data_IF_773432942997
#
_entry.id   IF_773432942997
#
_cell.length_a   1.000
_cell.length_b   1.000
_cell.length_c   1.000
_cell.angle_alpha   90.00
_cell.angle_beta   90.00
_cell.angle_gamma   90.00
#
_symmetry.space_group_name_H-M   'P 1'
#
loop_
_entity.id
_entity.type
_entity.pdbx_description
1 polymer ?
#
# COMPACT_ATOMS: atom_id res chain seq x y z
N UNK A 1 -13.03 35.51 -10.81
CA UNK A 1 -12.52 34.05 -9.82
C UNK A 1 -13.92 33.74 -9.59
N UNK A 2 -13.90 31.87 -9.76
CA UNK A 2 -15.51 31.17 -9.01
C UNK A 2 -15.10 30.92 -7.73
N UNK A 3 -15.92 30.67 -7.31
CA UNK A 3 -15.63 29.71 -5.76
C UNK A 3 -15.40 28.99 -5.54
N UNK A 4 -15.42 28.44 -6.76
CA UNK A 4 -14.41 26.94 -6.61
C UNK A 4 -13.07 26.88 -7.26
N UNK A 5 -12.44 28.04 -8.41
CA UNK A 5 -11.37 28.49 -8.00
C UNK A 5 -10.77 28.75 -7.08
N UNK A 6 -11.27 29.55 -6.09
CA UNK A 6 -11.15 30.29 -4.94
C UNK A 6 -10.58 29.00 -3.62
N UNK A 7 -11.85 27.96 -4.05
CA UNK A 7 -11.65 26.67 -2.98
C UNK A 7 -10.55 25.68 -3.32
N UNK A 8 -10.21 25.59 -4.51
CA UNK A 8 -8.73 24.91 -5.14
C UNK A 8 -7.78 25.82 -4.48
N UNK A 9 -7.07 26.73 -4.77
CA UNK A 9 -6.11 27.88 -4.59
C UNK A 9 -6.14 27.80 -3.32
N UNK A 10 -6.82 27.66 -2.54
CA UNK A 10 -6.68 27.30 -0.78
C UNK A 10 -5.94 26.04 -0.07
N UNK A 11 -6.48 25.17 -1.42
CA UNK A 11 -6.14 23.41 -0.56
C UNK A 11 -4.74 23.50 -1.26
N UNK A 12 -4.58 24.60 -2.42
CA UNK A 12 -2.73 24.27 -3.21
C UNK A 12 -1.58 24.71 -2.45
N UNK A 13 -2.76 25.89 -1.42
CA UNK A 13 -1.72 26.59 -0.61
C UNK A 13 -1.15 26.23 0.32
N UNK A 14 -2.03 25.16 0.99
CA UNK A 14 -1.96 24.25 1.76
C UNK A 14 -0.84 22.77 1.46
N UNK A 15 -1.21 22.38 0.66
CA UNK A 15 -0.84 20.84 -0.05
C UNK A 15 0.71 21.16 -0.59
N UNK A 16 0.63 22.24 -1.77
CA UNK A 16 1.39 22.37 -2.54
C UNK A 16 2.57 23.60 -1.97
N UNK A 17 2.32 24.48 -1.71
CA UNK A 17 3.04 25.48 -0.92
C UNK A 17 3.13 25.15 0.36
N UNK A 18 2.92 24.27 0.75
CA UNK A 18 3.54 23.99 2.11
C UNK A 18 3.63 25.10 2.98
N UNK A 19 2.24 25.94 3.21
CA UNK A 19 1.55 27.01 4.30
C UNK A 19 1.26 26.06 5.34
N UNK A 20 1.38 26.72 6.56
CA UNK A 20 0.72 25.72 7.51
C UNK A 20 -1.21 25.81 7.64
N UNK A 21 -2.11 25.50 8.07
CA UNK A 21 -3.46 25.83 8.39
C UNK A 21 -3.83 26.92 9.19
N UNK A 22 -2.93 26.87 9.65
CA UNK A 22 -2.96 28.39 10.44
C UNK A 22 -3.01 29.70 9.97
N UNK A 23 -1.95 29.37 8.70
CA UNK A 23 -2.04 30.52 7.70
C UNK A 23 -3.64 31.53 7.40
N UNK A 24 -4.68 30.53 7.50
CA UNK A 24 -6.01 31.04 7.14
C UNK A 24 -6.68 31.85 8.79
N UNK A 25 -6.00 31.91 9.93
CA UNK A 25 -6.22 32.76 10.61
C UNK A 25 -5.46 33.86 10.83
N UNK A 26 -4.06 34.02 9.82
CA UNK A 26 -3.75 35.26 9.92
C UNK A 26 -4.50 36.49 9.76
N UNK A 27 -4.30 37.73 10.73
CA UNK A 27 -4.88 38.66 10.15
C UNK A 27 -4.85 39.80 9.04
N UNK A 28 -3.36 39.07 8.62
CA UNK A 28 -2.74 40.00 7.13
C UNK A 28 -3.83 38.91 6.50
N UNK A 29 -3.29 38.19 6.05
CA UNK A 29 -4.26 37.21 5.20
C UNK A 29 -5.80 37.31 5.37
N UNK A 30 -6.45 37.12 6.28
CA UNK A 30 -7.62 37.51 6.34
C UNK A 30 -8.44 39.03 5.66
N UNK A 31 -7.46 39.99 5.94
CA UNK A 31 -7.70 41.24 5.54
C UNK A 31 -7.95 41.26 3.63
N UNK A 32 -6.88 40.75 3.37
CA UNK A 32 -6.66 40.63 1.96
C UNK A 32 -7.99 39.21 1.39
N UNK A 33 -8.24 38.12 2.08
CA UNK A 33 -9.36 37.31 1.17
C UNK A 33 -10.69 37.58 1.91
N UNK A 34 -11.08 38.32 2.96
CA UNK A 34 -12.46 38.36 3.42
C UNK A 34 -12.53 39.27 2.62
N UNK A 35 -12.65 40.28 1.47
CA UNK A 35 -13.23 41.19 0.17
C UNK A 35 -13.01 40.33 -0.52
N UNK A 36 -12.82 38.98 -1.28
CA UNK A 36 -13.17 38.02 -2.45
C UNK A 36 -13.95 37.63 -1.99
N UNK A 37 -14.43 37.23 -0.63
CA UNK A 37 -15.38 36.22 -0.47
C UNK A 37 -16.74 36.99 -0.15
N UNK A 38 -16.26 37.79 0.53
CA UNK A 38 -18.02 39.10 0.23
C UNK A 38 -18.50 38.85 -0.51
N UNK A 39 -17.53 39.42 -1.90
CA UNK A 39 -17.75 39.78 -3.26
C UNK A 39 -18.46 38.47 -3.67
N UNK A 40 -18.03 37.12 -3.72
CA UNK A 40 -18.56 35.71 -3.91
C UNK A 40 -19.61 35.13 -3.52
N UNK A 41 -20.47 36.09 -1.99
CA UNK A 41 -21.48 35.60 -1.64
C UNK A 41 -21.00 35.04 -0.29
N UNK A 42 -21.56 35.03 0.90
CA UNK A 42 -21.09 34.82 2.44
C UNK A 42 -21.24 33.69 3.06
N UNK A 43 -21.39 32.72 1.81
CA UNK A 43 -21.34 30.99 2.05
C UNK A 43 -20.38 30.24 2.29
N UNK A 44 -19.06 31.27 2.82
CA UNK A 44 -17.81 30.83 2.90
C UNK A 44 -17.14 31.25 4.22
N UNK A 45 -17.09 29.82 5.15
CA UNK A 45 -16.07 30.37 6.32
C UNK A 45 -15.09 30.11 6.08
N UNK A 46 -14.08 30.90 6.55
CA UNK A 46 -12.35 30.33 6.06
C UNK A 46 -11.74 29.59 7.36
N UNK A 47 -11.27 28.82 8.44
CA UNK A 47 -10.49 28.80 9.07
C UNK A 47 -9.92 27.68 8.84
N UNK A 48 -8.96 27.53 9.64
CA UNK A 48 -7.75 25.96 9.41
C UNK A 48 -8.43 24.84 9.88
N UNK A 49 -9.26 24.74 10.48
CA UNK A 49 -10.56 23.57 10.54
C UNK A 49 -10.97 22.87 9.02
N UNK A 50 -11.77 24.17 8.53
CA UNK A 50 -12.65 24.07 7.22
C UNK A 50 -11.85 23.46 6.16
N UNK A 51 -10.54 23.75 6.00
CA UNK A 51 -9.27 23.84 5.22
C UNK A 51 -8.60 22.41 5.37
N UNK A 52 -8.58 22.26 6.34
CA UNK A 52 -8.27 20.61 6.89
C UNK A 52 -9.08 19.22 6.63
N UNK A 53 -10.69 20.10 6.63
CA UNK A 53 -11.66 18.62 6.53
C UNK A 53 -11.58 18.57 4.92
N UNK A 54 -11.43 20.10 4.23
CA UNK A 54 -11.45 19.79 2.91
C UNK A 54 -9.95 19.12 2.08
N UNK A 55 -8.84 19.10 2.91
CA UNK A 55 -7.55 18.47 2.29
C UNK A 55 -7.66 17.03 2.66
N UNK A 56 -9.16 16.51 4.24
CA UNK A 56 -8.99 15.04 4.17
C UNK A 56 -10.14 14.75 3.33
N UNK A 57 -10.81 15.35 2.52
CA UNK A 57 -11.91 14.86 1.43
C UNK A 57 -10.86 14.70 0.20
N UNK A 58 -10.34 15.72 -0.44
CA UNK A 58 -9.53 15.03 -1.75
C UNK A 58 -8.29 14.51 -1.77
N UNK A 59 -7.54 14.22 -0.31
CA UNK A 59 -7.12 13.02 0.16
C UNK A 59 -7.54 11.66 -0.02
N UNK A 60 -8.58 11.56 0.40
CA UNK A 60 -9.65 10.36 -0.13
C UNK A 60 -9.79 10.34 -0.85
N UNK A 61 -10.40 11.02 -1.91
CA UNK A 61 -10.58 10.91 -3.18
C UNK A 61 -9.24 10.40 -4.12
N UNK A 62 -8.59 10.83 -3.12
CA UNK A 62 -6.77 10.30 -4.28
C UNK A 62 -6.34 9.12 -3.63
N UNK A 63 -6.66 8.90 -2.74
CA UNK A 63 -6.85 7.19 -2.35
C UNK A 63 -7.48 6.55 -2.70
N UNK A 64 -8.37 6.55 -3.06
CA UNK A 64 -9.43 5.80 -4.12
C UNK A 64 -9.37 5.65 -5.41
N UNK A 65 -8.81 6.39 -5.61
CA UNK A 65 -8.45 6.83 -7.05
C UNK A 65 -6.67 5.83 -7.45
N UNK A 66 -6.09 6.15 -6.29
CA UNK A 66 -4.83 5.11 -6.38
C UNK A 66 -5.07 3.78 -5.84
N UNK A 67 -6.22 3.45 -5.25
CA UNK A 67 -6.23 2.03 -4.48
C UNK A 67 -6.90 1.76 -6.10
N UNK A 68 -8.21 2.28 -6.76
CA UNK A 68 -8.12 1.55 -8.06
C UNK A 68 -7.41 1.49 -9.35
N UNK A 69 -6.48 2.29 -9.67
CA UNK A 69 -4.99 2.13 -10.06
C UNK A 69 -4.56 0.24 -9.75
N UNK A 70 -3.71 0.28 -8.35
CA UNK A 70 -3.32 -0.70 -7.88
C UNK A 70 -3.94 -2.39 -8.25
N UNK A 71 -5.39 -1.99 -8.16
CA UNK A 71 -6.16 -3.43 -8.48
C UNK A 71 -6.11 -4.05 -9.67
N UNK A 72 -5.58 -5.68 -9.54
CA UNK A 72 -4.98 -6.47 -10.25
C UNK A 72 -4.05 -6.14 -11.20
N UNK A 73 -2.86 -5.57 -9.96
CA UNK A 73 -1.67 -5.13 -10.91
C UNK A 73 -0.60 -5.89 -10.19
N UNK A 74 0.35 -6.41 -10.83
CA UNK A 74 1.73 -6.68 -9.75
C UNK A 74 2.45 -5.39 -9.68
N UNK A 75 2.78 -5.61 -8.09
CA UNK A 75 3.58 -4.11 -7.36
C UNK A 75 4.93 -4.61 -6.99
N UNK A 76 5.73 -3.37 -7.19
CA UNK A 76 6.95 -3.27 -5.84
C UNK A 76 6.85 -2.49 -4.79
N UNK A 77 7.47 -2.94 -3.70
CA UNK A 77 7.16 -2.03 -2.56
C UNK A 77 8.60 -1.02 -2.50
N UNK A 78 8.62 -0.38 -2.12
CA UNK A 78 10.09 0.31 -1.21
C UNK A 78 10.06 1.15 -0.15
N UNK A 79 9.85 0.32 0.74
CA UNK A 79 10.39 0.48 1.97
C UNK A 79 11.36 0.70 2.87
N UNK A 80 11.34 2.54 3.04
CA UNK A 80 12.33 3.07 3.62
C UNK A 80 11.83 3.69 5.51
N UNK A 81 13.26 3.65 6.01
CA UNK A 81 12.96 4.20 7.28
C UNK A 81 13.80 4.91 7.47
N UNK A 82 13.11 6.03 8.43
CA UNK A 82 14.11 7.31 8.94
C UNK A 82 14.12 7.58 10.13
N UNK A 83 14.85 8.40 10.98
CA UNK A 83 15.05 8.27 12.45
C UNK A 83 15.38 10.51 12.79
N UNK A 84 14.54 10.91 13.38
CA UNK A 84 15.09 12.46 13.21
C UNK A 84 14.25 12.68 14.62
N UNK A 85 15.43 13.18 15.73
CA UNK A 85 15.07 13.85 17.15
C UNK A 85 13.76 12.51 17.78
N UNK A 86 14.34 11.56 17.94
CA UNK A 86 13.58 10.32 18.62
C UNK A 86 12.16 10.01 17.63
N UNK A 87 11.71 10.07 16.90
CA UNK A 87 10.57 9.90 15.95
C UNK A 87 11.35 9.49 14.32
N UNK A 88 10.45 8.14 14.49
CA UNK A 88 10.95 7.26 13.47
C UNK A 88 10.09 7.19 12.65
N UNK A 89 10.03 7.06 11.44
CA UNK A 89 9.01 7.32 10.35
C UNK A 89 9.23 6.35 9.22
N UNK A 90 8.35 5.51 8.95
CA UNK A 90 8.91 4.33 7.94
C UNK A 90 7.93 4.71 6.66
N UNK A 91 9.01 5.32 5.39
CA UNK A 91 7.72 5.20 3.99
C UNK A 91 7.40 4.07 3.73
N UNK A 92 6.37 3.90 3.20
CA UNK A 92 6.06 3.23 1.95
C UNK A 92 5.76 3.43 0.73
N UNK A 93 6.59 3.20 0.09
CA UNK A 93 6.22 3.45 -1.48
C UNK A 93 5.68 2.29 -2.43
N UNK A 94 4.52 2.21 -3.21
CA UNK A 94 4.55 1.13 -4.29
C UNK A 94 5.16 2.03 -5.76
N UNK A 95 5.65 1.02 -7.04
CA UNK A 95 6.13 1.15 -8.12
C UNK A 95 5.45 0.01 -8.49
N UNK A 96 4.70 0.95 -9.99
CA UNK A 96 4.13 -0.17 -10.66
C UNK A 96 4.40 0.34 -12.13
N UNK A 97 4.00 -0.89 -13.02
CA UNK A 97 3.78 -0.06 -14.68
C UNK A 97 2.37 -0.22 -15.08
N UNK A 98 2.94 1.67 -15.38
CA UNK A 98 1.47 1.16 -16.66
C UNK A 98 1.52 1.92 -18.07
N UNK A 99 1.34 0.98 -18.96
CA UNK A 99 1.95 0.80 -20.53
C UNK A 99 3.52 1.23 -20.26
N UNK A 100 4.10 2.10 -20.61
CA UNK A 100 5.33 1.76 -21.12
C UNK A 100 6.38 2.66 -20.00
N UNK A 101 5.01 3.15 -18.96
CA UNK A 101 5.57 3.86 -18.05
C UNK A 101 5.58 2.96 -16.27
N UNK A 102 6.87 3.52 -15.77
CA UNK A 102 7.36 3.06 -14.93
C UNK A 102 6.26 4.03 -13.64
N UNK A 103 5.40 4.20 -12.96
CA UNK A 103 5.15 4.88 -11.81
C UNK A 103 5.06 4.58 -10.58
N UNK A 104 5.76 5.61 -10.08
CA UNK A 104 6.15 5.22 -8.32
C UNK A 104 4.63 6.52 -7.46
N UNK A 105 4.25 5.61 -7.01
CA UNK A 105 3.26 6.34 -5.31
C UNK A 105 3.82 5.98 -4.45
N UNK A 106 3.66 7.09 -3.41
CA UNK A 106 3.89 7.17 -1.97
C UNK A 106 2.13 6.60 -1.30
N UNK A 107 2.16 5.06 -0.53
CA UNK A 107 1.03 5.08 0.19
C UNK A 107 0.92 5.02 1.21
N UNK A 108 1.99 5.46 2.47
CA UNK A 108 2.02 5.40 3.28
C UNK A 108 3.80 6.44 4.14
N UNK A 109 3.00 7.56 4.77
CA UNK A 109 3.88 7.51 5.66
C UNK A 109 3.75 7.82 6.95
N UNK A 110 4.24 6.34 7.70
CA UNK A 110 3.77 6.13 9.42
C UNK A 110 4.87 6.92 10.56
N UNK A 111 4.76 7.25 11.54
CA UNK A 111 5.02 7.14 12.74
C UNK A 111 5.28 6.21 13.02
N UNK A 112 6.73 5.33 13.15
CA UNK A 112 6.55 4.14 14.05
C UNK A 112 7.06 4.81 15.55
N UNK A 113 5.97 3.95 16.80
CA UNK A 113 5.78 4.34 18.17
C UNK A 113 6.40 3.42 19.04
N UNK A 114 7.24 2.34 18.34
CA UNK A 114 7.43 0.80 19.38
C UNK A 114 8.92 0.77 18.78
N UNK A 115 9.32 0.02 19.37
CA UNK A 115 10.79 -0.97 19.01
C UNK A 115 10.69 -1.37 17.58
N UNK A 116 11.72 -0.71 16.62
CA UNK A 116 11.61 -1.01 15.04
C UNK A 116 12.12 -2.83 14.83
N UNK A 117 10.75 -3.52 15.67
CA UNK A 117 11.54 -5.39 15.12
C UNK A 117 10.70 -5.38 14.72
N UNK A 118 11.31 -6.49 13.43
CA UNK A 118 10.82 -6.94 12.27
C UNK A 118 9.29 -7.34 12.08
N UNK A 119 8.52 -7.76 13.55
CA UNK A 119 7.70 -8.31 13.53
C UNK A 119 6.48 -6.39 12.86
N UNK A 120 6.69 -5.35 14.12
CA UNK A 120 6.58 -4.51 14.05
C UNK A 120 6.48 -3.86 12.51
N UNK A 121 7.90 -3.59 12.10
CA UNK A 121 7.41 -3.29 10.52
C UNK A 121 6.64 -3.94 9.97
N UNK A 122 6.73 -5.38 9.72
CA UNK A 122 5.85 -6.37 8.80
C UNK A 122 4.06 -5.84 8.93
N UNK A 123 4.13 -6.09 10.05
CA UNK A 123 2.29 -5.26 10.17
C UNK A 123 2.33 -4.10 9.75
N UNK A 124 2.94 -2.86 10.44
CA UNK A 124 2.75 -1.37 10.09
C UNK A 124 2.20 -1.72 8.33
N UNK A 125 3.23 -2.57 7.45
CA UNK A 125 3.19 -2.57 6.05
C UNK A 125 1.92 -3.23 5.74
N UNK A 126 1.93 -4.53 6.29
CA UNK A 126 0.72 -4.92 5.94
C UNK A 126 -0.62 -4.25 5.67
N UNK A 127 -0.82 -3.46 7.06
CA UNK A 127 -2.02 -2.69 7.39
C UNK A 127 -1.84 -1.37 6.16
N UNK A 128 -0.89 -0.81 5.64
CA UNK A 128 -0.49 -0.01 4.66
C UNK A 128 -1.32 -1.18 3.56
N UNK A 129 -0.96 -2.06 3.01
CA UNK A 129 -1.58 -2.66 1.72
C UNK A 129 -3.14 -2.68 2.18
N UNK A 130 -3.88 -3.48 3.10
CA UNK A 130 -4.83 -3.25 3.48
C UNK A 130 -5.54 -2.32 3.12
N UNK A 131 -5.18 -1.01 3.67
CA UNK A 131 -5.73 -0.12 3.30
C UNK A 131 -6.56 0.53 1.89
N UNK A 132 -5.46 -0.29 0.99
CA UNK A 132 -5.38 0.32 -0.53
C UNK A 132 -6.19 -1.18 -1.24
N UNK A 133 -6.67 -2.08 -0.45
CA UNK A 133 -7.14 -3.88 -1.11
C UNK A 133 -6.39 -4.28 -1.72
N UNK A 134 -4.75 -4.23 -1.24
CA UNK A 134 -3.17 -4.42 -2.00
C UNK A 134 -3.47 -5.79 -0.95
N UNK A 135 -3.54 -7.39 -1.66
CA UNK A 135 -3.47 -8.24 -1.43
C UNK A 135 -1.60 -8.80 -1.18
N UNK A 136 -1.09 -9.29 -0.60
CA UNK A 136 0.14 -9.82 -0.79
C UNK A 136 1.12 -10.09 -1.68
N UNK A 137 0.03 -11.07 -2.04
CA UNK A 137 0.14 -11.91 -3.69
C UNK A 137 0.52 -11.09 -4.96
N UNK A 138 0.07 -9.78 -4.81
CA UNK A 138 0.18 -8.59 -5.83
C UNK A 138 1.65 -8.09 -5.83
N UNK A 139 2.14 -8.45 -4.60
CA UNK A 139 3.33 -8.06 -4.20
C UNK A 139 4.92 -9.05 -4.87
N UNK A 140 5.86 -8.65 -6.06
CA UNK A 140 6.50 -9.31 -6.48
C UNK A 140 7.47 -9.22 -6.03
N UNK A 141 8.09 -7.96 -5.27
CA UNK A 141 9.66 -7.49 -4.91
C UNK A 141 9.07 -6.37 -3.72
N UNK A 142 9.88 -6.51 -3.03
CA UNK A 142 10.33 -5.49 -1.96
C UNK A 142 12.03 -5.27 -1.89
N UNK A 143 11.99 -3.66 -1.84
CA UNK A 143 13.36 -3.17 -1.82
C UNK A 143 13.19 -2.30 -0.28
N UNK A 144 14.06 -2.74 0.16
CA UNK A 144 14.39 -1.97 2.08
C UNK A 144 15.74 -1.62 1.78
N UNK A 145 16.14 -0.43 3.06
CA UNK A 145 17.64 -0.84 3.33
C UNK A 145 18.30 -1.80 3.91
N UNK A 146 19.27 -2.19 4.25
CA UNK A 146 20.01 -3.30 5.26
C UNK A 146 20.17 -3.59 6.43
N UNK A 147 19.53 -2.53 6.79
CA UNK A 147 19.24 -2.85 8.73
C UNK A 147 18.67 -4.04 8.69
N UNK A 148 18.94 -4.52 9.83
CA UNK A 148 18.86 -6.34 10.23
C UNK A 148 17.63 -6.65 10.41
N UNK A 149 16.27 -5.39 11.02
CA UNK A 149 14.76 -5.17 11.28
C UNK A 149 14.63 -5.22 10.14
N UNK A 150 14.41 -4.83 8.99
CA UNK A 150 14.40 -4.41 7.39
C UNK A 150 14.45 -5.93 6.67
N UNK A 151 15.15 -6.54 6.71
CA UNK A 151 15.92 -7.44 6.46
C UNK A 151 14.89 -8.56 6.54
N UNK A 152 14.90 -8.73 8.28
CA UNK A 152 13.88 -9.57 8.53
C UNK A 152 12.65 -9.19 8.26
N UNK A 153 12.02 -8.31 8.25
CA UNK A 153 10.62 -7.89 8.29
C UNK A 153 10.02 -8.28 6.61
N UNK A 154 10.81 -8.01 5.32
CA UNK A 154 11.33 -8.14 4.19
C UNK A 154 10.66 -9.68 3.83
N UNK A 155 11.67 -10.54 5.06
CA UNK A 155 11.59 -12.68 4.68
C UNK A 155 10.42 -12.54 5.15
N UNK A 156 9.42 -12.00 7.06
CA UNK A 156 8.18 -12.49 7.03
C UNK A 156 7.08 -11.92 6.29
N UNK A 157 7.23 -11.17 5.51
CA UNK A 157 6.16 -10.10 4.45
C UNK A 157 6.13 -11.77 3.56
N UNK A 158 7.58 -12.38 2.96
CA UNK A 158 7.53 -13.41 2.07
C UNK A 158 7.34 -14.88 2.53
N UNK A 159 7.30 -15.21 3.74
CA UNK A 159 7.03 -16.17 4.58
C UNK A 159 5.49 -16.37 4.23
N UNK A 160 4.98 -15.30 4.79
CA UNK A 160 3.25 -15.05 4.85
C UNK A 160 2.01 -14.99 3.25
N UNK A 161 3.60 -14.85 2.38
CA UNK A 161 2.83 -14.56 1.60
C UNK A 161 2.68 -16.21 0.73
N UNK A 162 4.06 -16.99 1.26
CA UNK A 162 4.05 -18.14 0.77
C UNK A 162 2.97 -19.00 1.39
N UNK A 163 2.96 -18.63 2.58
CA UNK A 163 1.81 -19.76 3.35
C UNK A 163 0.28 -19.65 2.59
N UNK A 164 -0.01 -17.91 2.64
CA UNK A 164 -1.03 -17.92 1.94
C UNK A 164 -1.38 -18.45 0.82
N UNK A 165 -0.35 -18.27 -0.68
CA UNK A 165 -0.64 -19.24 -1.61
C UNK A 165 -1.02 -20.47 -1.11
N UNK A 166 -0.47 -21.44 -0.33
CA UNK A 166 -0.54 -22.96 0.17
C UNK A 166 -1.49 -22.82 0.15
N UNK A 167 -2.29 -22.56 1.44
CA UNK A 167 -3.94 -22.44 2.20
C UNK A 167 -4.86 -22.90 0.78
N UNK A 168 -4.78 -21.57 -0.32
CA UNK A 168 -5.57 -21.39 -1.43
C UNK A 168 -5.30 -22.59 -2.18
N UNK A 169 -4.52 -23.57 -2.40
CA UNK A 169 -4.49 -24.33 -3.56
C UNK A 169 -5.07 -25.44 -2.56
N UNK A 170 -4.90 -25.68 -1.16
CA UNK A 170 -5.41 -27.05 -0.91
C UNK A 170 -6.94 -26.44 -0.37
N UNK A 171 -7.51 -25.87 -0.41
CA UNK A 171 -9.26 -25.45 -0.85
C UNK A 171 -9.50 -25.71 -1.72
N UNK A 172 -9.33 -25.27 -3.09
CA UNK A 172 -9.43 -25.99 -4.20
C UNK A 172 -9.45 -27.34 -4.38
N UNK A 173 -8.35 -27.86 -3.89
CA UNK A 173 -8.74 -29.53 -4.36
C UNK A 173 -9.34 -30.02 -3.56
N UNK A 174 -10.19 -29.93 -2.38
CA UNK A 174 -10.93 -30.47 -2.12
C UNK A 174 -12.53 -30.05 -2.33
N UNK A 175 -12.74 -29.33 -3.24
CA UNK A 175 -14.27 -29.06 -3.54
C UNK A 175 -14.36 -30.07 -5.27
N UNK A 176 -13.25 -30.96 -5.34
CA UNK A 176 -13.55 -31.91 -6.66
C UNK A 176 -13.62 -33.54 -6.14
N UNK A 177 -14.10 -33.93 -4.64
CA UNK A 177 -13.97 -35.26 -4.89
C UNK A 177 -15.50 -35.32 -3.85
N UNK A 178 -16.46 -34.73 -3.75
CA UNK A 178 -18.28 -35.61 -3.53
C UNK A 178 -18.72 -35.96 -4.64
N UNK A 179 -18.52 -37.10 -5.56
CA UNK A 179 -19.90 -37.92 -5.47
C UNK A 179 -19.32 -39.73 -5.67
N UNK A 180 -19.63 -40.18 -4.50
CA UNK A 180 -20.28 -41.51 -4.31
C UNK A 180 -19.67 -43.06 -5.29
N UNK A 181 -19.63 -43.93 -3.74
CA UNK A 181 -19.76 -45.02 -3.95
C UNK A 181 -19.20 -46.20 -4.75
N UNK A 182 -18.03 -46.83 -3.89
CA UNK A 182 -18.38 -48.17 -3.60
C UNK A 182 -17.25 -49.17 -2.43
N UNK A 183 -18.04 -49.81 -1.50
CA UNK A 183 -16.74 -50.35 -1.34
C UNK A 183 -16.50 -51.40 -1.20
N UNK A 184 -15.02 -51.77 -1.48
CA UNK A 184 -14.95 -53.46 -1.61
C UNK A 184 -12.86 -53.44 -1.08
N UNK A 185 -13.11 -53.99 0.32
CA UNK A 185 -11.57 -54.62 0.63
C UNK A 185 -10.62 -55.60 -0.51
N UNK A 186 -9.60 -54.97 -0.38
CA UNK A 186 -8.52 -55.98 -0.77
C UNK A 186 -7.09 -55.91 0.13
N UNK A 187 -6.67 -56.62 0.28
CA UNK A 187 -5.35 -56.79 1.50
C UNK A 187 -4.22 -56.64 0.85
N UNK A 188 -3.38 -55.98 1.78
CA UNK A 188 -1.35 -56.05 1.61
C UNK A 188 -0.86 -56.59 0.45
N UNK A 189 -0.06 -55.97 0.07
CA UNK A 189 1.18 -56.49 -0.38
C UNK A 189 2.55 -55.52 -0.71
N UNK A 190 3.53 -55.24 -0.09
CA UNK A 190 4.77 -54.66 -0.12
C UNK A 190 5.16 -54.56 -1.65
N UNK A 191 6.13 -53.77 -1.63
CA UNK A 191 6.98 -53.18 -2.42
C UNK A 191 7.09 -51.81 -2.38
N UNK A 192 8.92 -51.17 -2.15
CA UNK A 192 9.85 -50.27 -2.19
C UNK A 192 10.22 -49.93 -3.86
N UNK A 193 10.00 -49.38 -3.94
CA UNK A 193 10.67 -48.29 -5.35
C UNK A 193 10.85 -47.23 -5.79
N UNK A 194 11.80 -46.59 -5.45
CA UNK A 194 12.47 -45.01 -5.84
C UNK A 194 13.00 -45.51 -7.17
N UNK A 195 13.38 -44.78 -8.41
CA UNK A 195 14.08 -43.94 -8.79
C UNK A 195 13.34 -42.78 -9.52
N UNK A 196 14.03 -41.55 -9.01
CA UNK A 196 14.84 -40.63 -9.61
C UNK A 196 14.78 -40.40 -11.11
N UNK A 197 14.82 -38.98 -11.48
CA UNK A 197 14.80 -38.36 -12.85
C UNK A 197 15.58 -37.26 -12.61
N UNK A 198 16.74 -36.72 -12.42
CA UNK A 198 17.51 -36.02 -12.68
C UNK A 198 17.28 -35.99 -14.36
N UNK A 199 16.91 -34.63 -14.84
CA UNK A 199 17.48 -34.65 -16.40
C UNK A 199 17.88 -32.69 -16.23
N UNK A 200 19.31 -32.77 -16.17
CA UNK A 200 19.99 -31.39 -16.56
C UNK A 200 20.38 -32.21 -17.92
N UNK A 201 19.84 -31.04 -18.87
CA UNK A 201 20.55 -30.75 -20.23
C UNK A 201 20.85 -29.93 -20.88
N UNK A 202 21.74 -28.84 -20.84
CA UNK A 202 22.03 -27.87 -21.60
C UNK A 202 21.87 -27.72 -22.56
N UNK A 203 21.67 -26.67 -23.40
CA UNK A 203 22.10 -26.55 -25.17
C UNK A 203 21.46 -26.92 -26.06
N UNK A 204 21.71 -26.79 -27.16
CA UNK A 204 20.75 -26.52 -28.60
C UNK A 204 19.73 -25.60 -29.10
N UNK A 205 19.66 -24.13 -29.54
CA UNK A 205 20.11 -24.45 -30.52
C UNK A 205 20.09 -22.63 -31.55
N UNK A 206 20.86 -21.81 -31.94
CA UNK A 206 21.04 -20.73 -33.18
C UNK A 206 20.31 -19.94 -32.31
#
# INVERSE_FOLDING_TARGET
MSPECLKDARIELVTVNGRPFTLMENAGFRKIIEPLQNAMGNNFVINSSNIRDMVSSVAQEGREELKNDLKGRLLMLKIDSATCRDRSVLGVNVQYTDGEKTVLRTLAVRELNDRHTAEYISSVVQDVLHEYDVELRQVYSITSDNGANMIKAVSLLSDIQEDTMCNEVNEADTMDKEEDGDETDIQDESQELVPDLAIELDSVMQ
#
